data_IF_044938926752
#
_entry.id   IF_044938926752
#
_cell.length_a   1.000
_cell.length_b   1.000
_cell.length_c   1.000
_cell.angle_alpha   90.00
_cell.angle_beta   90.00
_cell.angle_gamma   90.00
#
_symmetry.space_group_name_H-M   'P 1'
#
loop_
_entity.id
_entity.type
_entity.pdbx_description
1 polymer ?
#
# COMPACT_ATOMS: atom_id res chain seq x y z
N UNK A 1 -2.12 -17.51 -27.32
CA UNK A 1 -3.19 -18.21 -27.38
C UNK A 1 -3.34 -18.79 -25.81
N UNK A 2 -3.83 -18.15 -25.30
CA UNK A 2 -4.38 -18.02 -23.90
C UNK A 2 -5.75 -19.08 -23.87
N UNK A 3 -5.65 -20.10 -23.26
CA UNK A 3 -6.93 -21.37 -23.04
C UNK A 3 -7.55 -20.88 -21.54
N UNK A 4 -9.03 -20.24 -21.82
CA UNK A 4 -9.74 -19.86 -20.91
C UNK A 4 -10.01 -21.42 -20.40
N UNK A 5 -9.51 -22.01 -19.24
CA UNK A 5 -10.21 -22.88 -18.26
C UNK A 5 -11.70 -22.36 -17.96
N UNK A 6 -12.72 -22.40 -18.23
CA UNK A 6 -13.76 -22.61 -18.06
C UNK A 6 -14.17 -23.76 -16.88
N UNK A 7 -14.00 -23.34 -15.53
CA UNK A 7 -14.31 -24.41 -14.68
C UNK A 7 -15.43 -23.74 -14.03
N UNK A 8 -17.02 -24.41 -13.97
CA UNK A 8 -17.93 -23.90 -13.06
C UNK A 8 -17.94 -23.78 -11.85
N UNK A 9 -17.70 -22.82 -10.91
CA UNK A 9 -17.86 -22.52 -9.86
C UNK A 9 -18.82 -23.15 -8.89
N UNK A 10 -18.76 -23.92 -8.42
CA UNK A 10 -19.61 -24.70 -7.29
C UNK A 10 -20.33 -23.50 -6.24
N UNK A 11 -21.77 -23.29 -6.18
CA UNK A 11 -22.34 -22.09 -5.65
C UNK A 11 -21.60 -22.43 -4.26
N UNK A 12 -21.12 -21.17 -3.49
CA UNK A 12 -21.11 -21.57 -2.01
C UNK A 12 -19.20 -20.43 -1.23
N UNK A 13 -17.96 -21.11 -1.79
CA UNK A 13 -16.87 -20.00 -1.40
C UNK A 13 -16.27 -18.94 -2.30
N UNK A 14 -16.79 -17.37 -2.63
CA UNK A 14 -15.64 -17.14 -3.32
C UNK A 14 -14.50 -16.98 -2.93
N UNK A 15 -13.63 -17.27 -3.83
CA UNK A 15 -11.75 -17.51 -3.49
C UNK A 15 -11.91 -15.65 -3.68
N UNK A 16 -10.96 -14.80 -3.38
CA UNK A 16 -10.86 -13.24 -3.48
C UNK A 16 -9.10 -13.54 -3.42
N UNK A 17 -8.37 -13.50 -4.33
CA UNK A 17 -7.30 -13.22 -4.68
C UNK A 17 -6.96 -11.37 -4.12
N UNK A 18 -6.02 -11.43 -3.36
CA UNK A 18 -5.95 -9.85 -2.77
C UNK A 18 -3.88 -10.03 -3.20
N UNK A 19 -3.16 -8.90 -4.23
CA UNK A 19 -2.33 -8.65 -4.33
C UNK A 19 -1.71 -8.27 -3.01
N UNK A 20 -0.69 -8.97 -2.52
CA UNK A 20 0.40 -8.46 -1.69
C UNK A 20 1.59 -7.25 -2.04
N UNK A 21 1.30 -6.13 -1.75
CA UNK A 21 2.16 -5.13 -1.80
C UNK A 21 2.26 -5.15 -3.51
N UNK A 22 1.12 -5.41 -3.70
CA UNK A 22 0.46 -5.46 -5.24
C UNK A 22 0.82 -6.63 -5.83
N UNK A 23 2.11 -6.68 -6.67
CA UNK A 23 2.56 -7.99 -7.26
C UNK A 23 3.85 -8.34 -6.94
N UNK A 24 4.53 -8.43 -5.54
CA UNK A 24 5.62 -8.40 -4.89
C UNK A 24 6.85 -9.50 -5.85
N UNK A 25 6.03 -10.44 -6.14
CA UNK A 25 6.71 -12.07 -7.19
C UNK A 25 7.21 -12.02 -8.43
N UNK A 26 6.50 -10.94 -8.44
CA UNK A 26 6.35 -10.55 -10.14
C UNK A 26 6.30 -8.75 -10.99
N UNK A 27 6.53 -7.75 -9.76
CA UNK A 27 6.65 -6.65 -10.16
C UNK A 27 7.23 -6.02 -9.09
N UNK A 28 7.70 -5.02 -9.20
CA UNK A 28 8.67 -4.25 -7.82
C UNK A 28 7.17 -3.73 -6.96
N UNK A 29 7.71 -4.01 -5.81
CA UNK A 29 6.63 -3.77 -4.46
C UNK A 29 6.49 -2.82 -4.32
N UNK A 30 5.11 -2.45 -4.03
CA UNK A 30 4.47 -1.23 -3.12
C UNK A 30 4.99 0.31 -4.20
N UNK A 31 4.51 -0.18 -5.64
CA UNK A 31 4.85 0.72 -6.95
C UNK A 31 3.80 0.80 -7.24
N UNK A 32 3.47 2.04 -8.24
CA UNK A 32 2.22 2.29 -8.86
C UNK A 32 2.47 1.22 -10.38
N UNK A 33 3.74 0.85 -10.60
CA UNK A 33 4.17 0.37 -12.26
C UNK A 33 3.28 -1.46 -11.21
N UNK A 34 3.60 -1.78 -10.03
CA UNK A 34 3.36 -3.42 -9.36
C UNK A 34 1.61 -2.93 -9.18
N UNK A 35 0.95 -2.01 -8.83
CA UNK A 35 -0.50 -1.98 -8.90
C UNK A 35 -1.30 -2.12 -10.31
N UNK A 36 -0.70 -1.19 -11.12
CA UNK A 36 -1.32 -1.15 -12.28
C UNK A 36 -0.97 -2.64 -12.90
N UNK A 37 -0.15 -3.45 -12.65
CA UNK A 37 0.52 -4.61 -13.10
C UNK A 37 -0.68 -6.00 -13.11
N UNK A 38 -1.08 -6.17 -11.39
CA UNK A 38 -2.40 -6.30 -11.21
C UNK A 38 -3.39 -6.32 -11.46
N UNK A 39 -3.64 -4.57 -11.87
CA UNK A 39 -4.97 -4.42 -12.41
C UNK A 39 -5.02 -4.94 -13.54
N UNK A 40 -4.15 -4.85 -14.36
CA UNK A 40 -3.85 -5.46 -15.82
C UNK A 40 -4.56 -7.12 -16.21
N UNK A 41 -4.08 -7.52 -14.78
CA UNK A 41 -4.17 -8.93 -14.96
C UNK A 41 -6.23 -9.21 -14.49
N UNK A 42 -6.76 -8.58 -14.16
CA UNK A 42 -7.97 -7.91 -13.58
C UNK A 42 -8.34 -8.25 -11.87
N UNK A 43 -7.29 -8.50 -11.49
CA UNK A 43 -7.40 -8.67 -9.90
C UNK A 43 -7.75 -7.23 -9.33
N UNK A 44 -8.78 -6.85 -8.18
CA UNK A 44 -9.45 -6.04 -7.82
C UNK A 44 -9.11 -5.56 -6.30
N UNK A 45 -8.35 -6.76 -5.56
CA UNK A 45 -8.05 -6.58 -4.41
C UNK A 45 -6.74 -6.54 -4.29
N UNK A 46 -5.77 -5.69 -3.39
CA UNK A 46 -4.69 -5.28 -2.91
C UNK A 46 -4.73 -4.66 -1.50
N UNK A 47 -3.02 -5.04 -0.85
CA UNK A 47 -2.27 -4.84 0.22
C UNK A 47 -1.45 -3.91 -0.05
N UNK A 48 -1.32 -3.12 0.70
CA UNK A 48 -0.12 -2.64 0.65
C UNK A 48 0.54 -1.54 1.98
N UNK A 49 1.47 -1.29 1.95
CA UNK A 49 2.10 -0.69 3.09
C UNK A 49 2.44 0.63 3.50
N UNK A 50 1.68 1.86 4.47
CA UNK A 50 1.74 2.69 5.08
C UNK A 50 2.66 3.25 5.76
N UNK A 51 3.70 4.54 5.13
CA UNK A 51 4.75 5.17 6.24
C UNK A 51 3.99 6.99 6.16
N UNK A 52 4.90 7.58 7.65
CA UNK A 52 4.62 8.52 6.93
C UNK A 52 5.98 9.30 7.34
N UNK A 53 6.13 10.35 6.23
CA UNK A 53 7.64 11.38 6.32
C UNK A 53 7.69 12.09 7.10
N UNK A 54 8.84 13.06 7.59
CA UNK A 54 9.19 14.14 8.56
C UNK A 54 8.10 14.98 8.06
N UNK A 55 7.42 15.43 6.88
CA UNK A 55 6.63 16.11 6.27
C UNK A 55 5.40 15.85 6.13
N UNK A 56 4.92 15.02 6.79
CA UNK A 56 3.54 14.76 6.67
C UNK A 56 2.96 13.83 5.73
N UNK A 57 3.80 13.97 4.97
CA UNK A 57 3.68 12.62 3.47
C UNK A 57 3.21 11.45 3.66
N UNK A 58 1.94 10.94 3.81
CA UNK A 58 2.19 9.59 3.80
C UNK A 58 2.08 8.70 2.42
N UNK A 59 3.28 7.71 2.67
CA UNK A 59 3.77 7.16 1.15
C UNK A 59 3.81 5.82 1.05
N UNK A 60 3.74 4.84 0.14
CA UNK A 60 3.48 3.52 -0.09
C UNK A 60 5.08 2.49 0.55
N UNK A 61 5.45 2.43 1.66
CA UNK A 61 6.82 1.53 1.80
C UNK A 61 6.64 0.38 2.93
N UNK A 62 7.10 -0.76 2.86
CA UNK A 62 7.36 -1.72 3.75
C UNK A 62 8.54 -1.04 4.29
N UNK A 63 9.77 -0.79 4.34
CA UNK A 63 10.74 -0.68 5.26
C UNK A 63 11.35 0.25 5.56
N UNK A 64 11.70 0.44 6.60
CA UNK A 64 12.52 2.06 7.48
C UNK A 64 13.54 2.87 6.34
N UNK A 65 13.55 2.29 5.49
CA UNK A 65 15.00 2.67 5.04
C UNK A 65 14.79 2.39 3.05
N UNK A 66 15.25 2.82 2.25
CA UNK A 66 15.55 2.48 0.87
C UNK A 66 16.32 1.28 0.38
N UNK A 67 17.41 0.77 0.98
CA UNK A 67 18.31 -0.33 0.85
C UNK A 67 17.66 -1.13 -0.10
N UNK A 68 16.80 -1.87 0.39
CA UNK A 68 16.64 -3.54 -0.01
C UNK A 68 15.81 -3.48 -1.21
N UNK A 69 15.02 -1.92 -1.63
CA UNK A 69 14.02 -1.91 -3.07
C UNK A 69 15.03 -1.09 -4.16
N UNK A 70 16.01 0.12 -3.84
CA UNK A 70 16.69 1.30 -4.61
C UNK A 70 18.17 1.32 -4.54
N UNK A 71 18.62 0.52 -3.12
CA UNK A 71 20.20 -0.03 -3.21
C UNK A 71 20.88 1.87 -2.39
N UNK A 72 19.43 2.16 -1.85
CA UNK A 72 20.52 3.82 -1.35
C UNK A 72 19.88 4.10 0.06
N UNK A 73 21.16 4.32 0.45
CA UNK A 73 21.50 4.46 2.67
C UNK A 73 21.09 5.43 2.44
N UNK A 74 19.82 5.48 2.86
CA UNK A 74 18.56 6.69 3.15
C UNK A 74 17.31 5.90 4.14
N UNK A 75 17.34 6.75 5.40
CA UNK A 75 16.55 6.75 6.18
C UNK A 75 15.00 7.22 5.92
N UNK A 76 14.01 6.37 5.99
CA UNK A 76 12.70 6.94 5.46
C UNK A 76 12.33 8.44 6.32
N UNK A 77 12.46 8.20 7.56
CA UNK A 77 12.04 9.50 8.28
C UNK A 77 12.84 10.83 8.01
N UNK A 78 13.92 10.80 7.44
CA UNK A 78 14.97 12.22 7.28
C UNK A 78 14.87 12.62 5.85
N UNK A 79 13.10 11.79 5.24
CA UNK A 79 13.36 12.55 3.70
C UNK A 79 12.00 12.91 3.93
N UNK A 80 11.47 14.56 2.44
CA UNK A 80 10.62 14.73 2.41
C UNK A 80 10.23 14.35 1.00
N UNK A 81 8.96 14.75 0.66
CA UNK A 81 8.08 13.90 -0.51
C UNK A 81 8.91 14.64 -1.74
N UNK A 82 9.45 15.88 -1.74
CA UNK A 82 10.38 16.23 -2.89
C UNK A 82 11.63 14.96 -3.27
N UNK A 83 11.87 14.36 -2.41
CA UNK A 83 12.98 13.70 -2.40
C UNK A 83 12.79 12.50 -2.88
N UNK A 84 11.31 12.10 -3.16
CA UNK A 84 10.95 10.27 -3.69
C UNK A 84 11.10 10.31 -4.76
N UNK A 85 11.32 11.09 -6.03
CA UNK A 85 11.69 10.91 -7.46
C UNK A 85 13.14 10.13 -7.48
N UNK A 86 13.52 10.24 -6.23
CA UNK A 86 15.55 9.93 -6.07
C UNK A 86 15.56 8.25 -6.10
N UNK A 87 14.38 7.99 -5.30
CA UNK A 87 14.32 6.21 -5.13
C UNK A 87 13.78 5.28 -5.85
N UNK A 88 14.15 4.92 -7.14
CA UNK A 88 13.87 3.64 -7.80
C UNK A 88 13.88 2.55 -7.10
N UNK A 89 12.66 1.82 -7.06
CA UNK A 89 12.49 0.29 -6.54
C UNK A 89 12.17 -0.74 -8.07
N UNK A 90 12.71 -0.53 -9.10
CA UNK A 90 13.02 -1.12 -9.62
C UNK A 90 13.98 -1.64 -10.12
N UNK A 91 15.53 -1.34 -9.64
CA UNK A 91 16.78 -1.49 -9.72
C UNK A 91 17.01 -3.02 -9.88
N UNK A 92 16.70 -4.02 -8.90
CA UNK A 92 16.18 -5.61 -8.71
C UNK A 92 15.56 -6.14 -9.76
N UNK A 93 14.97 -5.37 -10.94
CA UNK A 93 13.82 -5.88 -11.74
C UNK A 93 14.32 -6.01 -13.41
N UNK A 94 15.07 -6.73 -13.55
CA UNK A 94 16.12 -6.63 -15.06
C UNK A 94 15.43 -6.52 -15.98
N UNK A 95 13.89 -6.83 -16.23
CA UNK A 95 13.25 -7.06 -17.70
C UNK A 95 11.97 -5.51 -16.78
N UNK A 96 11.63 -4.95 -16.04
CA UNK A 96 11.40 -3.71 -15.87
C UNK A 96 11.86 -2.41 -16.44
N UNK A 97 11.06 -2.04 -17.40
CA UNK A 97 12.09 -0.94 -18.57
C UNK A 97 11.59 0.11 -17.70
N UNK A 98 10.74 1.02 -16.50
CA UNK A 98 10.61 2.01 -15.66
C UNK A 98 10.79 2.38 -14.71
N UNK A 99 11.28 3.41 -14.17
CA UNK A 99 11.85 3.95 -13.55
C UNK A 99 10.49 3.74 -12.29
N UNK A 100 10.43 3.24 -11.08
CA UNK A 100 9.76 2.95 -9.97
C UNK A 100 9.64 4.41 -8.86
N UNK A 101 9.05 5.22 -8.78
CA UNK A 101 9.57 5.83 -8.03
C UNK A 101 8.59 5.37 -6.63
N UNK A 102 8.87 5.94 -5.30
CA UNK A 102 8.06 5.64 -4.05
C UNK A 102 6.82 6.35 -4.28
N UNK A 103 5.57 5.92 -3.98
CA UNK A 103 4.54 6.97 -4.07
C UNK A 103 3.79 7.09 -3.22
N UNK A 104 3.48 8.12 -2.76
CA UNK A 104 2.19 8.80 -2.41
C UNK A 104 0.93 8.34 -2.54
N UNK A 105 0.32 8.26 -0.95
CA UNK A 105 -0.72 7.33 -0.68
C UNK A 105 -1.78 7.83 -1.48
N UNK A 106 -2.30 9.14 -2.17
CA UNK A 106 -3.47 9.85 -3.03
C UNK A 106 -3.22 9.42 -4.01
N UNK A 107 -2.25 9.20 -4.69
CA UNK A 107 -1.50 8.74 -6.15
C UNK A 107 -1.82 7.35 -6.16
N UNK A 108 -1.64 6.48 -5.08
CA UNK A 108 -1.56 5.25 -5.32
C UNK A 108 -3.92 5.20 -5.18
N UNK A 109 -4.22 5.80 -4.18
CA UNK A 109 -5.69 5.93 -4.24
C UNK A 109 -6.54 6.12 -5.49
N UNK A 110 -5.69 7.15 -6.48
CA UNK A 110 -6.03 7.56 -7.62
C UNK A 110 -6.24 6.51 -8.17
N UNK A 111 -5.02 5.38 -8.57
CA UNK A 111 -4.97 4.39 -9.69
C UNK A 111 -6.16 3.57 -8.83
N UNK A 112 -5.97 3.22 -8.09
CA UNK A 112 -6.63 2.09 -7.14
C UNK A 112 -8.39 2.35 -6.99
N UNK A 113 -9.03 3.28 -7.63
CA UNK A 113 -10.37 3.51 -7.37
C UNK A 113 -11.48 2.74 -7.43
N UNK A 114 -11.41 1.72 -8.22
CA UNK A 114 -12.11 0.55 -8.55
C UNK A 114 -12.16 -0.35 -8.32
N UNK A 115 -11.41 -0.63 -6.98
CA UNK A 115 -10.71 -2.06 -6.48
C UNK A 115 -11.75 -2.06 -5.06
N UNK A 116 -11.93 -3.70 -5.41
CA UNK A 116 -13.14 -3.95 -4.23
C UNK A 116 -13.03 -4.00 -3.17
N UNK A 117 -11.26 -4.33 -2.90
CA UNK A 117 -10.84 -4.34 -1.42
C UNK A 117 -9.54 -3.91 -1.41
N UNK A 118 -9.34 -3.13 -0.77
CA UNK A 118 -8.05 -2.41 0.12
C UNK A 118 -7.19 -2.88 0.94
N UNK A 119 -6.87 -3.53 1.87
CA UNK A 119 -5.90 -3.75 3.32
C UNK A 119 -4.69 -2.64 2.70
N UNK A 120 -4.77 -2.06 3.44
CA UNK A 120 -3.72 -0.61 4.22
C UNK A 120 -3.13 -0.62 5.63
N UNK A 121 -2.15 -1.56 5.17
CA UNK A 121 -1.27 -1.89 6.56
C UNK A 121 -0.44 -0.30 7.06
N UNK A 122 -0.79 -0.27 8.06
CA UNK A 122 0.36 1.01 8.80
C UNK A 122 1.06 0.61 9.16
N UNK A 123 2.41 0.76 9.27
CA UNK A 123 3.36 -0.04 10.18
C UNK A 123 3.92 0.80 11.25
N UNK A 124 4.33 0.22 12.50
CA UNK A 124 4.87 0.54 13.31
C UNK A 124 5.09 1.95 13.94
N UNK A 125 5.22 2.35 14.37
CA UNK A 125 5.42 3.82 15.16
C UNK A 125 6.06 3.68 16.50
N UNK A 126 6.83 4.83 16.87
CA UNK A 126 7.44 5.00 18.23
C UNK A 126 6.41 5.08 19.10
N UNK A 127 5.36 6.53 19.17
CA UNK A 127 4.99 6.93 20.22
C UNK A 127 3.25 6.60 19.62
N UNK A 128 2.70 7.33 20.97
CA UNK A 128 0.82 7.49 20.51
C UNK A 128 0.46 8.20 20.21
N UNK A 129 0.50 9.44 20.23
CA UNK A 129 1.19 10.52 19.01
C UNK A 129 1.30 10.14 17.75
N UNK A 130 2.39 9.81 17.53
CA UNK A 130 2.33 9.13 16.06
C UNK A 130 1.24 8.39 15.44
N UNK A 131 1.04 7.73 16.21
CA UNK A 131 -0.23 6.58 15.90
C UNK A 131 -1.29 7.19 15.92
N UNK A 132 -1.70 8.19 16.31
CA UNK A 132 -2.98 9.17 16.25
C UNK A 132 -2.71 10.48 14.83
N UNK A 133 -1.50 11.19 15.10
CA UNK A 133 -1.39 11.69 13.60
C UNK A 133 -2.09 10.96 12.63
N UNK A 134 -0.68 9.73 11.99
CA UNK A 134 -0.38 8.80 10.60
C UNK A 134 -2.20 8.84 10.61
N UNK A 135 -2.68 7.90 11.34
CA UNK A 135 -4.29 7.70 11.66
C UNK A 135 -5.46 8.61 11.31
N UNK A 136 -5.19 9.61 11.97
CA UNK A 136 -5.71 11.00 11.32
C UNK A 136 -5.79 11.43 10.02
N UNK A 137 -4.26 11.10 9.74
CA UNK A 137 -4.24 11.98 8.04
C UNK A 137 -4.50 10.32 7.37
N UNK A 138 -4.11 9.01 7.17
CA UNK A 138 -4.95 7.96 6.25
C UNK A 138 -6.07 8.13 6.36
N UNK A 139 -7.16 8.25 7.58
CA UNK A 139 -8.83 8.57 7.69
C UNK A 139 -8.94 9.44 6.84
N UNK A 140 -8.51 10.62 6.72
CA UNK A 140 -8.66 12.13 5.60
C UNK A 140 -8.82 11.56 4.38
N UNK A 141 -7.59 10.61 4.07
CA UNK A 141 -7.32 10.70 2.33
C UNK A 141 -7.75 9.20 1.86
N UNK A 142 -8.44 8.25 3.28
CA UNK A 142 -9.36 7.33 2.69
C UNK A 142 -10.87 7.62 2.76
N UNK A 143 -11.12 8.82 2.25
CA UNK A 143 -12.82 8.85 2.43
C UNK A 143 -13.10 8.88 0.89
N UNK A 144 -14.37 7.91 1.20
CA UNK A 144 -14.93 7.69 -0.29
C UNK A 144 -14.38 6.01 -0.54
N UNK A 145 -13.43 5.57 0.93
CA UNK A 145 -12.93 3.96 0.39
C UNK A 145 -13.77 3.42 1.71
N UNK A 146 -14.33 3.88 2.20
CA UNK A 146 -14.94 3.38 3.37
C UNK A 146 -16.00 1.47 3.09
N UNK A 147 -16.01 1.44 2.22
CA UNK A 147 -16.48 0.31 1.75
C UNK A 147 -15.55 -0.91 1.57
N UNK A 148 -14.54 -0.61 0.65
CA UNK A 148 -13.63 -1.14 0.26
C UNK A 148 -12.21 -1.11 0.96
N UNK A 149 -11.82 -0.34 1.36
CA UNK A 149 -10.74 0.12 2.65
C UNK A 149 -10.99 -0.94 4.12
N UNK A 150 -10.16 -1.64 4.64
CA UNK A 150 -9.44 -2.24 5.78
C UNK A 150 -8.18 -1.75 6.30
N UNK A 151 -7.90 -1.05 7.38
CA UNK A 151 -6.81 -0.45 8.07
C UNK A 151 -6.52 -1.84 8.69
N UNK A 152 -5.10 -2.29 8.63
CA UNK A 152 -4.63 -3.42 9.64
C UNK A 152 -3.45 -3.17 9.95
N UNK A 153 -2.60 -3.58 10.98
CA UNK A 153 -1.73 -3.15 11.56
C UNK A 153 -0.89 -4.35 12.80
N UNK A 154 0.20 -4.37 13.03
CA UNK A 154 0.61 -5.35 13.83
C UNK A 154 0.75 -4.36 15.02
N UNK A 155 0.81 -2.84 15.05
CA UNK A 155 1.40 -2.04 16.25
C UNK A 155 0.25 -1.72 16.87
N UNK A 156 -0.34 -2.45 18.05
CA UNK A 156 -1.57 -1.98 18.99
C UNK A 156 -1.91 -0.15 19.13
N UNK A 157 -0.33 0.71 19.11
CA UNK A 157 -0.61 1.83 18.95
C UNK A 157 -2.05 2.05 18.22
N UNK A 158 -1.58 2.01 17.01
CA UNK A 158 -2.27 2.01 15.67
C UNK A 158 -4.16 1.37 15.82
N UNK A 159 -4.03 0.87 16.58
CA UNK A 159 -5.57 0.33 16.85
C UNK A 159 -6.19 0.71 18.14
N UNK A 160 -5.54 1.56 19.08
CA UNK A 160 -5.87 2.38 20.04
C UNK A 160 -6.32 3.70 19.73
N UNK A 161 -5.19 4.28 18.53
CA UNK A 161 -5.68 5.22 18.13
C UNK A 161 -7.12 5.37 16.90
N UNK A 162 -6.97 4.27 16.48
CA UNK A 162 -8.24 4.33 15.45
C UNK A 162 -9.90 4.25 16.29
N UNK A 163 -9.93 3.58 17.67
CA UNK A 163 -10.37 2.86 18.43
C UNK A 163 -10.94 4.16 19.10
N UNK A 164 -9.91 5.02 19.13
CA UNK A 164 -10.51 6.42 20.53
C UNK A 164 -11.60 7.31 19.41
N UNK A 165 -10.91 7.33 18.46
CA UNK A 165 -11.81 8.31 17.22
C UNK A 165 -12.69 7.70 16.75
N UNK A 166 -13.37 6.34 17.42
CA UNK A 166 -14.43 5.79 16.56
C UNK A 166 -14.04 5.44 15.22
N UNK A 167 -13.40 4.87 14.41
CA UNK A 167 -12.91 4.73 12.92
C UNK A 167 -14.02 4.24 12.54
N UNK A 168 -14.59 4.86 11.29
CA UNK A 168 -15.38 3.95 10.77
C UNK A 168 -15.06 2.96 9.42
N UNK A 169 -13.68 2.26 9.43
CA UNK A 169 -12.73 1.66 8.75
C UNK A 169 -12.95 0.38 9.83
N UNK A 170 -13.39 -0.97 8.63
CA UNK A 170 -12.50 -2.41 9.23
C UNK A 170 -11.60 -1.92 9.73
N UNK A 171 -11.05 -3.14 10.66
CA UNK A 171 -9.54 -3.05 10.95
C UNK A 171 -9.62 -4.78 11.42
N UNK A 172 -8.44 -4.91 10.92
CA UNK A 172 -7.57 -6.17 10.73
C UNK A 172 -6.51 -6.49 11.41
#
# INVERSE_FOLDING_TARGET
MIQRYDHPVQSGCSMRIIGHRGARGEAPENTLGGFQYIQNLGIRAVEFDVRQLKDDALIIMHDDDFVRTSGQQKNLYECSREELDAYNHAVNWSEWNKVEATPLLDQTLSLIQNFEHIEVEVKAVKTQAEAEKITLALEQQLKGFEHSAVITSFDPKIHQALRSRHSQFKRG
#
